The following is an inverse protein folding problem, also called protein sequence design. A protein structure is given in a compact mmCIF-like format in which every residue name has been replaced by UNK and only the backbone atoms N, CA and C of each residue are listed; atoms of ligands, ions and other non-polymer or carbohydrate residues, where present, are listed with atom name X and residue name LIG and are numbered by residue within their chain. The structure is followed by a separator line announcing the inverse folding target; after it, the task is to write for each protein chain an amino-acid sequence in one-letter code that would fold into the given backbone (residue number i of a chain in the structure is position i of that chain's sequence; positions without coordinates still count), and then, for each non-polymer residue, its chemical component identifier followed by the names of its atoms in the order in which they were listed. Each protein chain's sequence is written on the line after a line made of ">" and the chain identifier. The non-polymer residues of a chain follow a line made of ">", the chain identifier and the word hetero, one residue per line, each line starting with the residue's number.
data_IF_354137016724
#
_entry.id   IF_354137016724
#
_cell.length_a   1.000
_cell.length_b   1.000
_cell.length_c   1.000
_cell.angle_alpha   90.00
_cell.angle_beta   90.00
_cell.angle_gamma   90.00
#
_symmetry.space_group_name_H-M   'P 1'
#
loop_
_entity.id
_entity.type
_entity.pdbx_description
1 polymer ?
#
# COMPACT_ATOMS: atom_id res chain seq x y z
N UNK A 1 22.09 -26.50 6.22
CA UNK A 1 20.65 -25.82 6.04
C UNK A 1 19.85 -26.43 4.61
N UNK A 2 20.21 -26.84 4.01
CA UNK A 2 19.46 -27.26 2.45
C UNK A 2 18.26 -28.89 2.75
N UNK A 3 18.88 -29.35 4.10
CA UNK A 3 18.11 -30.42 4.16
C UNK A 3 17.35 -30.40 5.49
N UNK A 4 17.14 -29.85 6.07
CA UNK A 4 16.17 -29.38 7.01
C UNK A 4 14.49 -28.92 6.03
N UNK A 5 14.89 -27.93 5.09
CA UNK A 5 13.69 -26.95 4.69
C UNK A 5 13.27 -28.38 3.51
N UNK A 6 13.79 -29.07 3.14
CA UNK A 6 13.56 -30.49 2.35
C UNK A 6 12.44 -31.14 3.02
N UNK A 7 13.14 -31.82 4.47
CA UNK A 7 12.06 -32.77 5.30
C UNK A 7 10.90 -32.00 5.78
N UNK A 8 10.91 -31.26 5.79
CA UNK A 8 9.76 -29.82 6.32
C UNK A 8 8.54 -29.74 4.84
N UNK A 9 9.05 -29.35 4.04
CA UNK A 9 8.21 -29.63 2.16
C UNK A 9 7.63 -31.25 2.12
N UNK A 10 8.09 -31.95 2.68
CA UNK A 10 8.07 -33.37 2.48
C UNK A 10 6.68 -33.80 3.19
N UNK A 11 6.80 -32.65 4.52
CA UNK A 11 5.62 -33.75 5.16
C UNK A 11 4.65 -33.65 4.49
N UNK A 12 3.42 -33.89 3.56
CA UNK A 12 2.20 -33.68 3.46
C UNK A 12 1.20 -34.53 3.75
N UNK A 13 0.72 -33.47 4.84
CA UNK A 13 -0.79 -33.78 5.65
C UNK A 13 -1.79 -34.01 4.51
N UNK A 14 -2.12 -35.71 4.69
CA UNK A 14 -3.04 -36.18 4.34
C UNK A 14 -4.31 -35.74 4.82
N UNK A 15 -4.80 -34.40 4.83
CA UNK A 15 -6.08 -33.73 5.15
C UNK A 15 -6.82 -34.68 3.74
N UNK A 16 -7.59 -35.47 4.37
CA UNK A 16 -8.95 -35.91 3.49
C UNK A 16 -9.88 -34.60 3.25
N UNK A 17 -10.00 -33.90 2.20
CA UNK A 17 -10.78 -32.79 1.95
C UNK A 17 -12.51 -33.32 1.84
N UNK A 18 -12.81 -33.20 2.31
CA UNK A 18 -14.11 -33.55 2.39
C UNK A 18 -14.71 -32.02 1.84
N UNK A 19 -14.77 -32.27 0.62
CA UNK A 19 -15.95 -31.28 -0.18
C UNK A 19 -17.18 -31.55 0.41
N UNK A 20 -17.54 -30.51 1.45
CA UNK A 20 -18.76 -29.99 1.98
C UNK A 20 -19.34 -29.41 3.07
N UNK A 21 -18.20 -28.25 3.26
CA UNK A 21 -18.79 -27.60 4.19
C UNK A 21 -19.09 -26.59 3.43
N UNK A 22 -20.52 -26.80 3.59
CA UNK A 22 -21.85 -25.70 3.77
C UNK A 22 -21.64 -24.41 4.68
N UNK A 23 -21.56 -23.44 3.74
CA UNK A 23 -21.44 -22.27 4.24
C UNK A 23 -23.10 -21.96 5.05
N UNK A 24 -23.47 -22.59 6.06
CA UNK A 24 -24.97 -22.58 6.53
C UNK A 24 -25.05 -22.80 7.87
N UNK A 25 -23.98 -22.55 8.79
CA UNK A 25 -23.69 -22.28 10.41
C UNK A 25 -23.07 -20.90 10.89
N UNK A 26 -23.39 -19.93 10.18
CA UNK A 26 -22.71 -18.80 10.50
C UNK A 26 -24.50 -18.01 11.88
N UNK A 27 -25.68 -19.17 11.43
CA UNK A 27 -26.56 -18.94 12.57
C UNK A 27 -26.96 -19.41 13.61
N UNK A 28 -26.25 -20.58 14.37
CA UNK A 28 -26.94 -21.57 15.42
C UNK A 28 -25.63 -21.00 16.47
N UNK A 29 -25.71 -19.73 16.96
CA UNK A 29 -24.80 -19.00 18.00
C UNK A 29 -25.62 -19.29 19.54
N UNK A 30 -27.19 -20.03 19.09
CA UNK A 30 -27.76 -19.62 20.59
C UNK A 30 -28.45 -20.97 20.29
N UNK A 31 -27.76 -22.34 19.98
CA UNK A 31 -28.16 -23.83 20.67
C UNK A 31 -27.75 -23.88 21.81
N UNK A 32 -28.84 -25.06 22.90
CA UNK A 32 -28.74 -25.12 24.14
C UNK A 32 -27.65 -26.49 24.13
N UNK A 33 -27.13 -27.09 23.24
CA UNK A 33 -26.91 -28.14 22.79
C UNK A 33 -25.09 -28.26 22.70
N UNK A 34 -24.85 -26.97 22.76
CA UNK A 34 -23.32 -25.99 22.76
C UNK A 34 -22.63 -26.61 23.47
N UNK A 35 -23.18 -26.23 25.10
CA UNK A 35 -22.73 -26.79 26.50
C UNK A 35 -21.73 -28.80 26.31
N UNK A 36 -22.68 -29.37 25.50
CA UNK A 36 -22.21 -30.76 25.34
C UNK A 36 -20.92 -30.90 24.38
N UNK A 37 -21.21 -30.21 23.25
CA UNK A 37 -19.92 -30.25 21.89
C UNK A 37 -18.67 -29.44 22.60
N UNK A 38 -18.82 -27.78 23.56
CA UNK A 38 -17.30 -27.34 24.34
C UNK A 38 -17.08 -27.92 25.09
N UNK A 39 -18.24 -29.00 26.09
CA UNK A 39 -17.11 -30.01 26.68
C UNK A 39 -15.93 -31.18 26.57
N UNK A 40 -16.33 -30.83 25.07
CA UNK A 40 -15.33 -31.68 24.56
C UNK A 40 -13.73 -31.50 24.07
N UNK A 41 -14.29 -29.57 23.90
CA UNK A 41 -12.67 -28.71 23.91
C UNK A 41 -12.01 -28.38 24.60
N UNK A 42 -11.01 -29.01 24.74
CA UNK A 42 -9.86 -28.57 26.31
C UNK A 42 -10.23 -27.27 26.12
N UNK A 43 -10.31 -26.51 27.86
CA UNK A 43 -10.10 -25.20 28.13
C UNK A 43 -8.99 -24.42 27.47
N UNK A 44 -7.71 -25.24 27.61
CA UNK A 44 -6.85 -25.04 27.74
C UNK A 44 -6.47 -24.47 25.63
N UNK A 45 -7.06 -25.44 24.90
CA UNK A 45 -7.22 -25.38 23.15
C UNK A 45 -7.83 -23.70 23.03
N UNK A 46 -9.17 -23.41 24.04
CA UNK A 46 -9.71 -22.15 23.37
C UNK A 46 -9.32 -20.98 24.23
N UNK A 47 -8.00 -21.05 25.01
CA UNK A 47 -7.32 -20.39 25.23
C UNK A 47 -6.12 -20.09 24.70
N UNK A 48 -5.86 -21.00 23.86
CA UNK A 48 -5.04 -20.31 22.83
C UNK A 48 -5.34 -20.01 21.55
N UNK A 49 -6.76 -20.03 21.34
CA UNK A 49 -7.17 -19.40 19.92
C UNK A 49 -8.41 -18.14 21.36
N UNK A 50 -7.57 -16.88 21.42
CA UNK A 50 -7.63 -15.70 22.09
C UNK A 50 -9.00 -14.96 21.07
N UNK A 51 -9.78 -15.71 20.19
CA UNK A 51 -10.81 -15.22 19.75
C UNK A 51 -12.41 -14.80 20.14
N UNK A 52 -12.45 -15.76 21.13
CA UNK A 52 -13.70 -15.60 22.17
C UNK A 52 -13.49 -15.10 23.45
N UNK A 53 -13.52 -14.14 24.26
CA UNK A 53 -13.77 -14.17 25.45
C UNK A 53 -14.77 -14.35 25.62
N UNK A 54 -15.05 -15.66 26.63
CA UNK A 54 -15.85 -15.70 27.88
C UNK A 54 -17.57 -15.89 27.37
N UNK A 55 -18.00 -16.80 26.66
CA UNK A 55 -19.59 -16.60 26.38
C UNK A 55 -20.20 -16.69 28.21
N UNK A 56 -20.75 -15.63 28.30
CA UNK A 56 -21.55 -15.52 29.92
C UNK A 56 -22.52 -16.56 29.83
N UNK A 57 -22.26 -17.56 30.26
CA UNK A 57 -23.72 -18.35 30.59
C UNK A 57 -24.65 -17.80 31.13
N UNK A 58 -24.78 -16.64 31.00
CA UNK A 58 -26.91 -16.04 31.48
C UNK A 58 -27.18 -15.00 30.57
N UNK A 59 -26.25 -14.74 29.20
CA UNK A 59 -26.74 -13.47 28.49
C UNK A 59 -26.24 -13.68 26.88
N UNK A 60 -26.43 -14.30 26.14
CA UNK A 60 -25.50 -14.79 24.79
C UNK A 60 -25.37 -13.14 24.39
N UNK A 61 -24.37 -12.69 25.28
CA UNK A 61 -23.42 -11.67 24.83
C UNK A 61 -22.25 -11.89 24.41
N UNK A 62 -21.78 -11.79 23.24
CA UNK A 62 -20.22 -11.97 22.35
C UNK A 62 -19.84 -10.53 23.20
N UNK A 63 -18.74 -11.24 24.03
CA UNK A 63 -17.75 -9.99 24.59
C UNK A 63 -16.43 -10.28 23.94
N UNK A 64 -16.37 -9.91 22.97
CA UNK A 64 -15.09 -9.69 22.53
C UNK A 64 -13.80 -9.49 23.03
N UNK A 65 -13.02 -10.39 23.56
CA UNK A 65 -11.80 -10.32 24.55
C UNK A 65 -10.98 -9.28 23.95
N UNK A 66 -10.68 -8.21 24.16
CA UNK A 66 -9.78 -6.91 24.28
C UNK A 66 -8.56 -7.82 24.37
N UNK A 67 -7.97 -8.50 23.49
CA UNK A 67 -6.46 -9.19 23.63
C UNK A 67 -5.88 -8.08 23.31
N UNK A 68 -4.62 -8.09 24.30
CA UNK A 68 -3.64 -6.95 24.21
C UNK A 68 -2.46 -7.16 23.42
N UNK A 69 -2.51 -8.77 22.68
CA UNK A 69 -1.77 -8.82 21.71
C UNK A 69 -2.11 -7.91 20.43
N UNK A 70 -3.27 -8.38 19.46
CA UNK A 70 -3.86 -7.53 19.08
C UNK A 70 -3.30 -6.33 18.68
N UNK A 71 -4.03 -5.30 19.90
CA UNK A 71 -3.83 -4.25 19.97
C UNK A 71 -2.51 -3.54 20.31
N UNK A 72 -1.23 -4.76 20.50
CA UNK A 72 0.06 -4.09 20.49
C UNK A 72 0.88 -4.15 18.76
N UNK A 73 0.23 -4.97 18.04
CA UNK A 73 0.42 -5.74 16.53
C UNK A 73 -0.06 -4.24 16.13
N UNK A 74 -1.40 -4.26 16.38
CA UNK A 74 -1.94 -3.02 15.30
C UNK A 74 -1.24 -1.78 15.79
N UNK A 75 -0.70 -1.30 17.16
CA UNK A 75 -0.04 0.13 17.32
C UNK A 75 1.13 -0.11 16.58
N UNK A 76 2.16 -1.55 16.72
CA UNK A 76 3.52 -1.68 16.75
C UNK A 76 3.34 -1.13 14.81
N UNK A 77 2.27 -2.20 13.64
CA UNK A 77 2.19 -2.28 12.29
C UNK A 77 1.73 -0.18 12.19
N UNK A 78 0.82 0.17 12.85
CA UNK A 78 0.35 1.73 12.19
C UNK A 78 1.96 2.79 12.47
N UNK A 79 2.62 2.44 13.69
CA UNK A 79 3.67 3.41 13.88
C UNK A 79 4.57 3.29 13.27
N UNK A 80 5.18 2.19 12.65
CA UNK A 80 5.76 1.52 11.32
C UNK A 80 5.57 2.39 10.38
N UNK A 81 4.44 2.21 9.69
CA UNK A 81 3.59 2.60 8.58
C UNK A 81 3.55 3.95 8.68
N UNK A 82 3.51 4.84 10.05
CA UNK A 82 3.46 6.36 9.73
C UNK A 82 4.85 6.84 9.88
N UNK A 83 5.75 6.14 10.58
CA UNK A 83 7.32 6.66 10.47
C UNK A 83 7.51 6.39 8.54
N UNK A 84 7.61 5.05 8.20
CA UNK A 84 7.95 5.13 6.69
C UNK A 84 7.15 6.35 5.89
N UNK A 85 5.96 6.76 6.12
CA UNK A 85 5.09 7.39 5.44
C UNK A 85 5.61 8.82 5.64
N UNK A 86 6.06 8.80 6.48
CA UNK A 86 7.13 10.54 6.91
C UNK A 86 8.50 10.21 6.12
N UNK A 87 9.30 9.60 6.15
CA UNK A 87 10.73 9.45 5.55
C UNK A 87 10.20 9.59 4.09
N UNK A 88 8.96 8.88 3.72
CA UNK A 88 8.60 9.07 2.33
C UNK A 88 7.78 10.05 1.36
N UNK A 89 7.26 11.09 2.54
CA UNK A 89 6.55 12.42 2.14
C UNK A 89 7.76 13.55 2.17
N UNK A 90 9.06 13.40 3.03
CA UNK A 90 10.53 13.98 2.87
C UNK A 90 11.33 13.46 1.77
N UNK A 91 11.45 12.72 1.65
CA UNK A 91 12.13 11.92 0.16
C UNK A 91 11.08 12.87 -1.13
N UNK A 92 10.18 12.53 -1.15
CA UNK A 92 8.93 12.82 -1.96
C UNK A 92 9.13 14.76 -2.54
N UNK A 93 9.64 15.73 -1.24
CA UNK A 93 9.32 16.42 -1.55
C UNK A 93 10.92 17.45 -1.81
N UNK A 94 11.41 16.72 -1.28
CA UNK A 94 13.19 17.23 -1.24
C UNK A 94 13.42 16.71 -3.22
N UNK A 95 12.89 15.41 -3.26
CA UNK A 95 13.43 15.06 -4.83
C UNK A 95 12.39 15.97 -6.11
N UNK A 96 11.14 16.65 -5.60
CA UNK A 96 10.36 17.50 -6.13
C UNK A 96 11.03 19.01 -6.19
N UNK A 97 11.83 19.40 -5.39
CA UNK A 97 12.42 20.71 -5.11
C UNK A 97 13.96 21.20 -5.63
N UNK A 98 14.58 19.66 -6.12
CA UNK A 98 15.98 19.42 -6.41
C UNK A 98 15.67 19.59 -8.07
N UNK A 99 14.45 18.75 -8.42
CA UNK A 99 14.00 18.36 -10.07
C UNK A 99 13.36 20.01 -10.07
N UNK A 100 12.75 20.73 -9.32
CA UNK A 100 12.36 22.03 -9.38
C UNK A 100 13.17 23.19 -9.91
N UNK A 101 14.07 22.99 -9.27
CA UNK A 101 15.15 23.84 -9.35
C UNK A 101 15.92 23.52 -10.73
N UNK A 102 16.12 22.29 -11.06
CA UNK A 102 17.20 21.90 -11.98
C UNK A 102 16.04 22.04 -13.55
N UNK A 103 14.75 22.38 -13.23
CA UNK A 103 13.92 22.65 -14.80
C UNK A 103 13.96 24.28 -14.76
N UNK A 104 13.86 24.63 -13.90
CA UNK A 104 14.14 26.12 -13.56
C UNK A 104 15.38 26.72 -14.57
N UNK A 105 16.61 25.66 -13.87
CA UNK A 105 18.02 26.18 -14.46
C UNK A 105 17.42 26.26 -15.89
N UNK A 106 16.83 24.74 -16.64
CA UNK A 106 16.67 24.82 -18.12
C UNK A 106 16.07 25.75 -18.67
N UNK A 107 15.19 26.32 -18.13
CA UNK A 107 14.37 27.58 -18.56
C UNK A 107 15.02 28.48 -19.08
N UNK A 108 15.92 28.89 -17.91
CA UNK A 108 17.04 30.11 -18.14
C UNK A 108 17.71 30.02 -19.25
N UNK A 109 18.40 28.39 -19.13
CA UNK A 109 19.66 28.26 -20.02
C UNK A 109 18.50 28.10 -21.68
N UNK A 110 17.27 27.95 -21.76
CA UNK A 110 16.45 28.35 -22.86
C UNK A 110 16.47 29.68 -23.77
N UNK A 111 16.37 30.19 -22.25
CA UNK A 111 15.93 31.68 -22.87
C UNK A 111 17.10 32.34 -22.93
N UNK A 112 18.60 32.27 -22.68
CA UNK A 112 19.56 32.48 -22.91
C UNK A 112 20.09 32.26 -24.17
N UNK A 113 19.41 30.63 -24.75
CA UNK A 113 20.05 30.09 -26.37
C UNK A 113 18.75 30.80 -27.00
N UNK A 114 17.69 30.85 -27.16
CA UNK A 114 16.20 31.05 -27.78
C UNK A 114 15.89 32.50 -27.91
N UNK A 115 16.31 33.17 -26.46
CA UNK A 115 15.69 34.50 -26.38
C UNK A 115 14.33 34.23 -24.84
N UNK A 116 13.88 35.52 -24.35
CA UNK A 116 12.77 35.11 -23.55
C UNK A 116 11.42 34.63 -23.84
N UNK A 117 11.20 34.87 -25.19
CA UNK A 117 10.02 34.31 -25.71
C UNK A 117 10.24 32.90 -26.62
N UNK A 118 11.11 31.68 -26.62
CA UNK A 118 11.69 30.52 -26.23
C UNK A 118 10.46 29.62 -26.41
N UNK A 119 9.44 29.99 -25.72
CA UNK A 119 8.05 29.22 -25.83
C UNK A 119 7.02 29.36 -27.12
N UNK A 120 7.58 30.53 -27.80
CA UNK A 120 6.71 30.82 -29.08
C UNK A 120 7.21 29.81 -30.24
N UNK A 121 8.47 29.68 -30.04
CA UNK A 121 9.81 29.07 -30.90
C UNK A 121 9.18 27.62 -31.30
N UNK A 122 8.84 27.90 -32.91
CA UNK A 122 8.48 26.49 -33.45
C UNK A 122 9.16 25.73 -33.76
N UNK A 123 10.63 25.77 -33.96
CA UNK A 123 11.58 25.08 -34.05
C UNK A 123 12.38 24.83 -32.57
N UNK A 124 11.74 25.29 -31.62
CA UNK A 124 12.78 24.50 -30.37
C UNK A 124 12.97 23.39 -30.08
N UNK A 125 13.98 22.65 -29.63
CA UNK A 125 13.83 21.29 -29.44
C UNK A 125 13.20 20.44 -28.81
N UNK A 126 12.65 19.41 -29.15
CA UNK A 126 11.78 18.44 -29.06
C UNK A 126 12.03 18.08 -27.23
N UNK A 127 13.53 17.77 -26.36
CA UNK A 127 13.37 18.12 -24.84
C UNK A 127 13.18 19.75 -24.50
N UNK A 128 13.19 20.57 -24.54
CA UNK A 128 13.08 21.77 -24.25
C UNK A 128 11.08 22.03 -24.13
N UNK A 129 10.51 21.16 -25.44
CA UNK A 129 8.89 21.50 -25.68
C UNK A 129 8.45 21.58 -24.52
N UNK A 130 9.42 20.36 -23.46
CA UNK A 130 8.56 19.98 -21.81
C UNK A 130 8.03 21.45 -20.56
N UNK A 131 8.95 22.35 -21.29
CA UNK A 131 9.44 23.48 -20.31
C UNK A 131 8.93 24.71 -21.16
N UNK A 132 8.22 24.64 -21.64
CA UNK A 132 7.17 25.58 -22.37
C UNK A 132 6.01 25.92 -21.20
N UNK A 133 5.89 24.93 -20.74
CA UNK A 133 4.92 25.52 -19.09
C UNK A 133 5.56 25.96 -17.87
N UNK A 134 6.60 26.36 -17.96
CA UNK A 134 7.06 26.66 -16.86
C UNK A 134 7.82 28.16 -17.10
N UNK A 135 7.87 28.79 -18.81
CA UNK A 135 8.34 30.08 -19.06
C UNK A 135 8.45 30.79 -18.39
N UNK A 136 7.59 31.71 -17.21
CA UNK A 136 7.08 32.48 -16.95
C UNK A 136 7.07 32.27 -15.10
N UNK A 137 7.14 30.96 -14.78
CA UNK A 137 7.35 30.40 -13.84
C UNK A 137 8.54 30.83 -13.08
N UNK A 138 8.56 32.01 -12.03
CA UNK A 138 9.37 31.78 -10.73
C UNK A 138 9.40 30.72 -9.55
N UNK A 139 8.66 29.95 -9.93
CA UNK A 139 9.23 28.64 -9.26
C UNK A 139 8.42 27.63 -9.41
N UNK A 140 8.52 26.14 -9.38
CA UNK A 140 8.07 24.80 -9.98
C UNK A 140 6.77 24.37 -8.70
N UNK A 141 5.67 25.06 -8.57
CA UNK A 141 4.48 24.33 -7.92
C UNK A 141 4.50 22.80 -8.06
N UNK A 142 3.43 22.14 -7.21
CA UNK A 142 3.40 20.33 -7.16
C UNK A 142 3.11 20.13 -8.70
N UNK A 143 1.56 21.63 -8.60
CA UNK A 143 0.74 20.89 -9.75
C UNK A 143 1.90 20.65 -10.98
N UNK A 144 2.69 21.99 -11.29
CA UNK A 144 3.43 21.79 -12.42
C UNK A 144 4.77 21.03 -12.44
N UNK A 145 5.21 20.18 -11.41
CA UNK A 145 5.70 19.13 -11.45
C UNK A 145 5.19 18.20 -11.67
N UNK A 146 3.93 17.78 -11.16
CA UNK A 146 3.25 16.83 -11.86
C UNK A 146 2.79 16.73 -12.91
N UNK A 147 2.51 17.86 -13.44
CA UNK A 147 2.33 18.16 -15.20
C UNK A 147 3.63 17.61 -16.22
N UNK A 148 4.66 18.22 -15.81
CA UNK A 148 5.83 17.85 -16.68
C UNK A 148 6.23 16.49 -16.51
N UNK A 149 6.23 16.20 -15.36
CA UNK A 149 6.76 14.32 -15.52
C UNK A 149 5.77 13.46 -16.17
N UNK A 150 3.98 13.59 -15.87
CA UNK A 150 3.18 12.40 -15.95
C UNK A 150 2.29 12.50 -16.80
N UNK A 151 2.21 14.05 -17.29
CA UNK A 151 1.07 14.41 -18.59
C UNK A 151 2.02 13.53 -19.70
N UNK A 152 1.00 13.43 -21.21
CA UNK A 152 1.26 12.83 -22.13
C UNK A 152 2.24 13.58 -23.02
N UNK A 153 2.81 15.09 -22.54
CA UNK A 153 3.61 15.59 -22.88
C UNK A 153 4.77 15.64 -22.31
N UNK A 154 4.80 14.99 -21.21
CA UNK A 154 5.51 14.86 -20.37
C UNK A 154 6.77 14.09 -20.50
N UNK A 155 7.71 14.00 -19.23
CA UNK A 155 8.85 12.80 -19.52
C UNK A 155 8.66 11.40 -19.15
N UNK A 156 7.50 11.22 -18.23
CA UNK A 156 7.23 9.93 -17.95
C UNK A 156 5.72 9.49 -18.90
N UNK A 157 5.85 10.16 -19.85
CA UNK A 157 4.49 9.97 -20.88
C UNK A 157 4.21 8.51 -20.98
N UNK A 158 2.61 8.25 -20.56
CA UNK A 158 1.99 6.88 -20.56
C UNK A 158 2.32 5.77 -21.32
N UNK A 159 3.19 6.13 -22.44
CA UNK A 159 3.39 4.77 -23.74
C UNK A 159 4.50 4.19 -22.70
N UNK A 160 5.71 4.59 -21.06
CA UNK A 160 6.30 3.53 -21.31
C UNK A 160 5.61 1.62 -20.47
N UNK A 161 4.24 2.39 -19.72
CA UNK A 161 4.19 1.20 -19.49
C UNK A 161 2.89 0.26 -19.68
N UNK A 162 2.17 1.11 -20.75
CA UNK A 162 1.26 0.72 -21.72
C UNK A 162 2.26 -0.20 -23.39
N UNK A 163 3.12 0.40 -23.71
CA UNK A 163 4.28 -0.96 -24.44
C UNK A 163 3.85 -2.05 -24.55
N UNK A 164 4.08 -2.87 -23.61
CA UNK A 164 4.26 -4.14 -23.60
C UNK A 164 2.94 -4.94 -23.52
N UNK A 165 1.49 -4.29 -23.79
CA UNK A 165 0.29 -5.04 -23.96
C UNK A 165 -0.58 -5.07 -25.21
N UNK A 166 -0.15 -4.23 -26.00
CA UNK A 166 -0.33 -4.56 -27.36
C UNK A 166 1.00 -5.33 -28.29
#
# INVERSE_FOLDING_TARGET
>A
MRRAIRKWLSQKTESKVNANVKISRLSTVCDLNLDEDIGILDKEQIKSENFIGLIGNKKCEILFGKSNLHEIVLISSLTGFLLGFCFFIETVVDTWKVNGESYLSTVSDAKIDYGEEFYLNPNLPNYLKKYKYLADAKSVSWSQYFHIRYTDSGFYSKSRVQKNYF
#
